data_IF_273186489794
#
_entry.id   IF_273186489794
#
_cell.length_a   1.000
_cell.length_b   1.000
_cell.length_c   1.000
_cell.angle_alpha   90.00
_cell.angle_beta   90.00
_cell.angle_gamma   90.00
#
_symmetry.space_group_name_H-M   'P 1'
#
loop_
_entity.id
_entity.type
_entity.pdbx_description
1 polymer ?
#
# COMPACT_ATOMS: atom_id res chain seq x y z
N UNK A 1 -7.00 17.87 -7.17
CA UNK A 1 -5.26 18.01 -7.15
C UNK A 1 -4.71 17.85 -7.92
N UNK A 2 -3.58 18.57 -8.24
CA UNK A 2 -2.65 18.83 -9.41
C UNK A 2 -1.79 17.93 -9.70
N UNK A 3 -1.69 18.12 -11.39
CA UNK A 3 -0.37 17.23 -11.24
C UNK A 3 1.42 17.56 -11.69
N UNK A 4 2.06 17.21 -10.67
CA UNK A 4 3.76 17.20 -10.38
C UNK A 4 4.49 17.10 -11.64
N UNK A 5 4.95 17.99 -12.31
CA UNK A 5 6.43 17.45 -13.61
C UNK A 5 7.63 16.60 -12.48
N UNK A 6 7.75 15.58 -12.63
CA UNK A 6 9.18 15.10 -11.70
C UNK A 6 9.77 14.61 -13.23
N UNK A 7 11.06 14.62 -12.77
CA UNK A 7 12.76 13.72 -13.64
C UNK A 7 12.77 12.59 -12.87
N UNK A 8 13.04 11.76 -13.62
CA UNK A 8 13.11 10.10 -13.44
C UNK A 8 13.87 9.51 -14.27
N UNK A 9 15.05 8.76 -13.79
CA UNK A 9 15.72 8.35 -14.63
C UNK A 9 15.40 6.46 -14.52
N UNK A 10 15.40 6.78 -15.70
CA UNK A 10 15.24 4.73 -16.33
C UNK A 10 16.40 4.17 -17.06
N UNK A 11 15.88 2.97 -16.63
CA UNK A 11 17.10 1.65 -17.67
C UNK A 11 16.56 2.37 -19.12
N UNK A 12 17.75 2.75 -20.23
CA UNK A 12 17.65 3.04 -21.21
C UNK A 12 16.24 2.01 -22.15
N UNK A 13 16.62 0.58 -21.95
CA UNK A 13 16.15 -0.14 -22.92
C UNK A 13 14.57 -0.63 -22.47
N UNK A 14 14.49 -0.21 -21.23
CA UNK A 14 13.25 -0.45 -20.41
C UNK A 14 12.09 1.16 -21.20
N UNK A 15 12.99 1.96 -21.45
CA UNK A 15 12.29 3.49 -21.61
C UNK A 15 11.94 3.20 -23.29
N UNK A 16 13.12 2.81 -23.60
CA UNK A 16 12.95 2.12 -25.37
C UNK A 16 11.48 1.17 -25.93
N UNK A 17 11.89 0.16 -25.02
CA UNK A 17 10.68 -0.70 -25.06
C UNK A 17 9.59 -0.87 -24.69
N UNK A 18 9.29 0.15 -24.00
CA UNK A 18 7.94 1.46 -23.51
C UNK A 18 7.44 1.86 -24.53
N UNK A 19 8.46 2.63 -25.20
CA UNK A 19 7.81 3.48 -26.64
C UNK A 19 7.74 2.85 -27.40
N UNK A 20 8.25 1.77 -27.95
CA UNK A 20 7.98 1.07 -29.50
C UNK A 20 7.04 0.32 -29.19
N UNK A 21 6.30 -0.14 -27.76
CA UNK A 21 5.25 -0.37 -27.55
C UNK A 21 3.95 0.49 -27.62
N UNK A 22 4.25 2.23 -27.31
CA UNK A 22 3.64 2.91 -27.20
C UNK A 22 2.09 3.10 -25.91
N UNK A 23 3.48 2.93 -24.68
CA UNK A 23 3.09 2.61 -23.43
C UNK A 23 3.02 3.96 -22.99
N UNK A 24 2.02 4.39 -22.04
CA UNK A 24 1.61 5.93 -21.25
C UNK A 24 3.05 5.38 -20.22
N UNK A 25 3.91 5.61 -20.31
CA UNK A 25 5.17 5.93 -19.32
C UNK A 25 4.87 6.56 -18.00
N UNK A 26 4.32 7.94 -18.04
CA UNK A 26 3.87 8.74 -17.00
C UNK A 26 2.96 7.85 -16.31
N UNK A 27 1.75 7.12 -17.18
CA UNK A 27 0.60 6.62 -16.35
C UNK A 27 1.24 5.42 -15.50
N UNK A 28 1.77 4.95 -16.57
CA UNK A 28 2.23 3.14 -15.40
C UNK A 28 3.44 3.74 -14.62
N UNK A 29 4.12 4.46 -14.39
CA UNK A 29 5.15 5.31 -13.10
C UNK A 29 3.86 5.74 -12.09
N UNK A 30 2.87 6.62 -12.60
CA UNK A 30 2.06 7.30 -11.57
C UNK A 30 1.12 5.94 -11.09
N UNK A 31 0.89 4.96 -11.48
CA UNK A 31 0.62 3.71 -11.10
C UNK A 31 1.47 2.58 -10.08
N UNK A 32 2.03 2.72 -10.31
CA UNK A 32 3.82 1.50 -9.84
C UNK A 32 3.99 2.38 -8.86
N UNK A 33 4.02 3.62 -8.62
CA UNK A 33 4.49 4.58 -7.35
C UNK A 33 3.65 4.42 -6.44
N UNK A 34 2.70 4.88 -7.06
CA UNK A 34 0.85 4.79 -6.34
C UNK A 34 0.63 3.64 -5.04
N UNK A 35 1.07 2.45 -5.90
CA UNK A 35 0.77 1.04 -5.18
C UNK A 35 1.81 0.82 -4.25
N UNK A 36 3.72 1.32 -4.81
CA UNK A 36 4.38 1.33 -3.39
C UNK A 36 4.38 1.86 -2.43
N UNK A 37 3.38 3.13 -2.82
CA UNK A 37 3.50 3.82 -1.52
C UNK A 37 2.55 3.68 -0.59
N UNK A 38 1.28 2.87 -1.14
CA UNK A 38 0.28 2.56 -0.32
C UNK A 38 0.92 1.03 0.48
N UNK A 39 1.86 0.66 -0.38
CA UNK A 39 1.57 -0.82 0.66
C UNK A 39 3.00 -0.37 1.59
N UNK A 40 4.15 0.58 1.29
CA UNK A 40 5.12 1.10 2.39
C UNK A 40 3.90 1.69 3.77
N UNK A 41 3.23 2.75 3.24
CA UNK A 41 2.57 3.70 4.44
C UNK A 41 1.49 2.27 5.63
N UNK A 42 1.05 1.00 4.64
CA UNK A 42 0.47 -0.07 5.22
C UNK A 42 1.33 -0.71 6.37
N UNK A 43 2.65 -0.71 5.55
CA UNK A 43 3.73 -1.16 6.17
C UNK A 43 3.88 -0.73 7.50
N UNK A 44 4.37 0.66 7.26
CA UNK A 44 4.64 1.57 8.72
C UNK A 44 3.88 1.71 9.42
N UNK A 45 2.61 1.82 9.15
CA UNK A 45 1.30 1.72 9.96
C UNK A 45 1.27 0.63 10.77
N UNK A 46 1.41 -0.37 10.48
CA UNK A 46 1.38 -1.73 11.05
C UNK A 46 2.33 -1.80 11.96
N UNK A 47 3.67 -1.07 11.86
CA UNK A 47 5.00 -1.20 13.12
C UNK A 47 4.20 -0.37 14.07
N UNK A 48 4.21 0.75 13.58
CA UNK A 48 3.31 1.88 14.71
C UNK A 48 2.69 0.98 15.33
N UNK A 49 1.73 0.93 14.70
CA UNK A 49 0.47 0.39 15.73
C UNK A 49 0.16 -1.46 16.40
N UNK A 50 1.57 -1.98 16.66
CA UNK A 50 2.10 -3.12 16.63
C UNK A 50 1.68 -3.57 18.23
N UNK A 51 2.09 -2.77 19.19
CA UNK A 51 2.06 -2.46 20.48
C UNK A 51 0.37 -2.72 20.59
N UNK A 52 -0.43 -2.21 19.84
CA UNK A 52 -1.61 -1.70 20.00
C UNK A 52 -2.53 -3.13 19.42
N UNK A 53 -2.06 -3.33 18.35
CA UNK A 53 -2.40 -4.86 18.25
C UNK A 53 -2.46 -5.91 18.79
N UNK A 54 -0.83 -6.20 19.51
CA UNK A 54 -0.76 -7.30 20.57
C UNK A 54 -1.38 -6.91 21.66
N UNK A 55 -2.18 -5.69 22.03
CA UNK A 55 -2.44 -5.68 23.31
C UNK A 55 -4.03 -6.22 22.84
N UNK A 56 -4.76 -6.06 21.92
CA UNK A 56 -5.72 -6.41 21.42
C UNK A 56 -6.13 -7.57 20.92
N UNK A 57 -4.81 -8.35 20.40
CA UNK A 57 -4.91 -10.12 20.09
C UNK A 57 -4.78 -10.81 21.64
N UNK A 58 -4.12 -10.45 22.98
CA UNK A 58 -3.94 -10.78 23.91
C UNK A 58 -5.67 -10.36 24.64
N UNK A 59 -6.02 -9.49 24.34
CA UNK A 59 -7.91 -8.70 25.16
C UNK A 59 -8.30 -9.82 24.26
N UNK A 60 -8.64 -10.21 23.22
CA UNK A 60 -9.17 -11.38 22.54
C UNK A 60 -9.45 -12.64 22.89
N UNK A 61 -7.69 -12.81 23.19
CA UNK A 61 -7.70 -14.29 23.62
C UNK A 61 -7.70 -14.48 25.38
N UNK A 62 -8.00 -13.90 25.81
CA UNK A 62 -8.61 -13.92 27.36
C UNK A 62 -9.95 -13.97 27.37
N UNK A 63 -10.58 -12.91 26.90
CA UNK A 63 -12.16 -12.44 26.73
C UNK A 63 -13.15 -12.81 26.06
N UNK A 64 -12.30 -13.35 24.44
CA UNK A 64 -13.06 -13.70 23.73
C UNK A 64 -13.55 -12.42 22.37
N UNK A 65 -13.92 -12.45 21.72
CA UNK A 65 -14.71 -11.54 20.70
C UNK A 65 -15.73 -10.40 21.23
N UNK A 66 -15.22 -9.23 21.48
CA UNK A 66 -16.58 -8.31 22.11
C UNK A 66 -17.31 -8.63 20.92
N UNK A 67 -18.65 -8.30 21.22
CA UNK A 67 -19.98 -8.17 21.08
C UNK A 67 -20.27 -10.00 20.59
N UNK A 68 -19.64 -10.71 20.32
CA UNK A 68 -20.03 -11.92 19.93
C UNK A 68 -21.30 -12.62 20.49
N UNK A 69 -21.98 -12.53 21.68
CA UNK A 69 -22.93 -12.48 22.04
C UNK A 69 -24.24 -11.56 21.13
N UNK A 70 -24.00 -10.89 20.61
CA UNK A 70 -24.67 -10.57 19.68
C UNK A 70 -24.55 -10.65 18.17
N UNK A 71 -24.06 -11.78 17.84
CA UNK A 71 -23.88 -12.18 16.56
C UNK A 71 -24.87 -12.92 16.13
N UNK A 72 -25.83 -12.81 14.88
CA UNK A 72 -27.28 -12.80 14.95
C UNK A 72 -26.67 -14.18 13.16
N UNK A 73 -25.81 -14.55 12.72
CA UNK A 73 -25.56 -15.14 11.54
C UNK A 73 -24.04 -15.59 11.57
#
# INVERSE_FOLDING_TARGET
MGRVKVNLTLDASVAETARALGLNMSRLAEAAISEAAKAERNRRWRIENQQALDTYAQEVEAEGLPLERFRSF
#
